data_IF_216691691691
#
_entry.id   IF_216691691691
#
_cell.length_a   1.000
_cell.length_b   1.000
_cell.length_c   1.000
_cell.angle_alpha   90.00
_cell.angle_beta   90.00
_cell.angle_gamma   90.00
#
_symmetry.space_group_name_H-M   'P 1'
#
loop_
_entity.id
_entity.type
_entity.pdbx_description
1 polymer ?
#
# COMPACT_ATOMS: atom_id res chain seq x y z
N UNK A 1 4.00 7.99 -18.49
CA UNK A 1 5.56 8.44 -18.85
C UNK A 1 6.69 7.64 -18.72
N UNK A 2 8.07 7.75 -19.47
CA UNK A 2 8.48 6.45 -19.58
C UNK A 2 9.95 6.55 -18.54
N UNK A 3 9.95 7.59 -17.76
CA UNK A 3 10.75 7.94 -16.95
C UNK A 3 11.07 6.90 -15.55
N UNK A 4 9.89 6.36 -14.94
CA UNK A 4 10.58 5.45 -14.08
C UNK A 4 10.69 3.91 -14.72
N UNK A 5 10.53 3.61 -15.88
CA UNK A 5 10.99 2.50 -16.72
C UNK A 5 12.54 2.56 -16.88
N UNK A 6 12.84 3.84 -17.24
CA UNK A 6 14.37 3.98 -17.78
C UNK A 6 15.27 4.05 -16.38
N UNK A 7 14.60 3.92 -15.25
CA UNK A 7 15.17 3.93 -13.59
C UNK A 7 14.83 2.96 -13.14
N UNK A 8 14.31 1.85 -13.88
CA UNK A 8 14.11 0.63 -13.40
C UNK A 8 15.11 -0.32 -12.20
N UNK A 9 15.02 -0.59 -11.35
CA UNK A 9 15.92 -1.52 -10.49
C UNK A 9 16.78 -0.10 -9.55
N UNK A 10 16.34 0.80 -9.91
CA UNK A 10 17.62 2.07 -9.77
C UNK A 10 17.30 3.09 -8.32
N UNK A 11 18.42 3.01 -7.31
CA UNK A 11 17.78 3.72 -6.27
C UNK A 11 18.36 5.23 -6.50
N UNK A 12 18.24 5.87 -7.63
CA UNK A 12 18.84 7.08 -8.10
C UNK A 12 17.38 8.05 -7.79
N UNK A 13 16.65 7.81 -6.95
CA UNK A 13 15.18 8.81 -6.45
C UNK A 13 15.43 10.41 -6.50
N UNK A 14 16.78 10.54 -6.31
CA UNK A 14 16.74 12.39 -6.51
C UNK A 14 16.62 12.69 -8.19
N UNK A 15 17.44 11.98 -9.13
CA UNK A 15 17.78 12.10 -10.07
C UNK A 15 16.28 12.06 -11.03
N UNK A 16 15.68 10.92 -10.73
CA UNK A 16 14.46 10.59 -11.02
C UNK A 16 13.66 11.44 -10.97
N UNK A 17 13.29 12.15 -9.90
CA UNK A 17 12.11 12.99 -9.19
C UNK A 17 12.71 14.62 -10.06
N UNK A 18 14.24 15.04 -10.06
CA UNK A 18 14.47 16.10 -10.78
C UNK A 18 13.86 15.95 -12.40
N UNK A 19 14.05 14.52 -13.31
CA UNK A 19 13.41 14.45 -14.98
C UNK A 19 12.21 14.32 -14.33
N UNK A 20 11.18 14.18 -13.15
CA UNK A 20 10.04 14.17 -13.37
C UNK A 20 9.35 15.86 -13.51
N UNK A 21 10.24 16.48 -12.72
CA UNK A 21 9.74 18.07 -12.27
C UNK A 21 9.70 18.18 -13.38
N UNK A 22 10.94 18.12 -14.17
CA UNK A 22 11.03 19.07 -15.59
C UNK A 22 10.54 18.60 -16.57
N UNK A 23 9.66 17.33 -16.53
CA UNK A 23 8.83 16.88 -17.38
C UNK A 23 7.50 18.11 -17.96
N UNK A 24 7.16 17.91 -19.27
CA UNK A 24 6.10 19.12 -19.29
C UNK A 24 4.70 18.12 -19.33
N UNK A 25 3.91 19.01 -19.10
CA UNK A 25 2.59 18.62 -19.03
C UNK A 25 1.62 19.06 -19.94
N UNK A 26 0.77 18.66 -20.49
CA UNK A 26 -0.17 19.39 -21.62
C UNK A 26 -1.71 19.22 -21.15
N UNK A 27 -2.05 18.18 -20.01
CA UNK A 27 -3.19 18.26 -19.37
C UNK A 27 -3.45 18.11 -18.41
N UNK A 28 -4.90 18.15 -17.88
CA UNK A 28 -4.71 18.04 -16.26
C UNK A 28 -4.88 16.16 -15.65
N UNK A 29 -4.83 15.25 -16.68
CA UNK A 29 -4.47 14.16 -16.29
C UNK A 29 -3.30 13.88 -16.18
N UNK A 30 -2.01 14.25 -16.95
CA UNK A 30 -0.63 14.65 -17.27
C UNK A 30 -0.42 15.48 -15.81
N UNK A 31 -0.70 16.42 -15.34
CA UNK A 31 -0.49 17.05 -14.18
C UNK A 31 -0.98 16.46 -13.16
N UNK A 32 -1.78 15.52 -12.85
CA UNK A 32 -2.37 14.69 -12.16
C UNK A 32 -1.29 13.68 -11.95
N UNK A 33 -1.26 12.68 -12.91
CA UNK A 33 -0.17 11.82 -12.81
C UNK A 33 1.37 12.26 -12.33
N UNK A 34 2.10 13.36 -13.18
CA UNK A 34 3.14 13.87 -12.44
C UNK A 34 2.92 14.30 -11.05
N UNK A 35 1.99 15.00 -10.17
CA UNK A 35 1.67 15.13 -8.92
C UNK A 35 2.15 14.01 -8.39
N UNK A 36 1.30 12.61 -8.43
CA UNK A 36 1.73 11.48 -8.28
C UNK A 36 2.61 10.95 -7.68
N UNK A 37 3.74 11.06 -9.15
CA UNK A 37 4.96 10.88 -9.05
C UNK A 37 5.75 11.24 -8.23
N UNK A 38 5.45 12.72 -8.00
CA UNK A 38 6.47 13.72 -7.68
C UNK A 38 6.55 13.54 -5.63
N UNK A 39 4.81 12.93 -5.53
CA UNK A 39 4.73 12.40 -3.96
C UNK A 39 5.49 11.59 -3.56
N UNK A 40 5.32 10.30 -4.84
CA UNK A 40 5.68 8.59 -4.73
C UNK A 40 7.46 9.43 -4.23
N UNK A 41 7.93 10.22 -5.47
CA UNK A 41 9.58 9.36 -5.50
C UNK A 41 9.97 11.12 -4.21
N UNK A 42 9.33 11.79 -3.49
CA UNK A 42 9.88 12.75 -2.43
C UNK A 42 9.95 11.85 -1.22
N UNK A 43 8.54 10.69 -1.03
CA UNK A 43 8.35 9.95 0.13
C UNK A 43 9.61 9.13 0.05
N UNK A 44 10.19 8.62 -1.13
CA UNK A 44 11.07 7.73 -1.27
C UNK A 44 12.71 8.02 -1.37
N UNK A 45 12.46 9.49 -0.88
CA UNK A 45 13.75 10.67 -0.31
C UNK A 45 13.60 10.78 0.73
N UNK A 46 12.29 10.81 1.89
CA UNK A 46 12.55 10.56 2.92
C UNK A 46 12.65 11.97 3.26
N UNK A 47 12.87 13.55 2.46
CA UNK A 47 12.76 14.31 2.38
C UNK A 47 11.34 15.26 2.72
N UNK A 48 11.67 15.80 3.96
CA UNK A 48 9.97 16.41 3.86
C UNK A 48 9.74 17.58 3.78
N UNK A 49 10.89 18.80 3.09
CA UNK A 49 10.08 19.76 2.69
C UNK A 49 9.82 19.55 0.98
N UNK A 50 10.57 18.69 0.93
CA UNK A 50 9.76 17.95 -0.88
C UNK A 50 8.25 17.46 -0.55
N UNK A 51 8.70 16.54 -0.18
CA UNK A 51 7.32 15.97 0.53
C UNK A 51 5.81 17.12 0.58
N UNK A 52 6.31 17.76 1.49
CA UNK A 52 5.25 18.34 2.42
C UNK A 52 4.90 19.68 0.78
N UNK A 53 5.98 19.89 -0.01
CA UNK A 53 5.32 20.59 -0.74
C UNK A 53 4.20 20.44 -1.95
N UNK A 54 4.64 18.75 -2.12
CA UNK A 54 3.73 18.38 -2.58
C UNK A 54 2.34 17.92 -2.82
N UNK A 55 2.98 17.29 -1.32
CA UNK A 55 1.31 17.18 -0.23
C UNK A 55 0.17 18.10 -0.13
N UNK A 56 0.58 19.43 0.14
CA UNK A 56 -0.03 20.24 -0.31
C UNK A 56 -0.16 20.91 -0.90
N UNK A 57 0.51 20.70 -2.23
CA UNK A 57 -0.27 20.78 -3.79
C UNK A 57 -1.51 20.07 -3.74
N UNK A 58 -1.31 19.03 -3.20
CA UNK A 58 -2.36 17.83 -3.76
C UNK A 58 -3.72 18.37 -2.59
N UNK A 59 -3.62 18.47 -1.68
CA UNK A 59 -4.40 18.48 -0.56
C UNK A 59 -5.11 19.85 -0.72
N UNK A 60 -4.89 20.98 -1.26
CA UNK A 60 -5.28 22.32 -1.47
C UNK A 60 -6.46 22.01 -3.27
N UNK A 61 -6.28 20.62 -3.83
CA UNK A 61 -7.42 20.25 -4.73
C UNK A 61 -8.29 19.71 -4.40
N UNK A 62 -8.40 19.05 -2.85
CA UNK A 62 -9.54 18.54 -2.74
C UNK A 62 -9.95 18.72 -1.54
N UNK A 63 -10.29 20.01 -1.03
CA UNK A 63 -10.87 20.42 -0.36
C UNK A 63 -11.99 19.94 0.07
N UNK A 64 -13.05 19.56 1.15
CA UNK A 64 -13.91 18.45 1.54
C UNK A 64 -14.58 20.02 1.63
N UNK A 65 -15.60 19.79 0.93
CA UNK A 65 -17.17 20.59 1.56
C UNK A 65 -17.72 20.74 2.96
N UNK A 66 -17.83 22.12 3.66
CA UNK A 66 -18.46 22.15 4.76
C UNK A 66 -19.24 20.84 5.05
N UNK A 67 -20.07 20.29 4.34
CA UNK A 67 -20.69 19.29 4.46
C UNK A 67 -20.32 18.03 5.13
N UNK A 68 -19.21 17.58 4.12
CA UNK A 68 -18.02 16.33 4.40
C UNK A 68 -17.02 17.14 5.89
N UNK A 69 -16.96 17.93 6.02
CA UNK A 69 -15.83 18.57 6.89
C UNK A 69 -16.83 18.33 8.28
N UNK A 70 -18.27 18.68 8.26
CA UNK A 70 -18.80 18.89 9.60
C UNK A 70 -19.12 17.52 9.80
N UNK A 71 -19.46 16.50 8.99
CA UNK A 71 -19.64 14.81 9.20
C UNK A 71 -18.64 14.28 9.90
N UNK A 72 -17.00 14.69 9.11
CA UNK A 72 -15.86 13.85 9.59
C UNK A 72 -15.84 14.37 11.37
N UNK A 73 -15.95 15.33 11.33
CA UNK A 73 -15.43 16.18 12.83
C UNK A 73 -16.65 15.85 13.64
N UNK A 74 -17.51 15.20 13.59
CA UNK A 74 -18.69 15.19 14.11
C UNK A 74 -18.74 13.39 14.64
N UNK A 75 -18.00 12.82 13.66
CA UNK A 75 -18.39 11.24 13.80
C UNK A 75 -16.55 10.49 13.52
N UNK A 76 -15.66 11.51 13.92
CA UNK A 76 -14.41 10.91 14.18
C UNK A 76 -13.94 11.67 15.35
N UNK A 77 -13.17 10.74 15.90
CA UNK A 77 -12.26 11.13 17.34
C UNK A 77 -11.04 10.84 16.82
N UNK A 78 -10.24 11.99 17.46
CA UNK A 78 -8.87 11.86 17.23
C UNK A 78 -7.89 10.69 18.66
N UNK A 79 -9.06 11.17 19.52
CA UNK A 79 -8.83 10.03 20.81
C UNK A 79 -9.04 8.63 20.78
N UNK A 80 -9.42 8.02 19.54
CA UNK A 80 -9.81 6.92 19.80
C UNK A 80 -8.49 5.72 19.90
N UNK A 81 -8.04 4.84 20.24
CA UNK A 81 -7.01 3.90 20.58
C UNK A 81 -6.94 2.97 19.35
N UNK A 82 -6.64 3.74 18.09
CA UNK A 82 -7.21 3.44 16.75
C UNK A 82 -6.44 1.70 16.91
N UNK A 83 -5.16 1.06 17.27
CA UNK A 83 -4.59 -0.04 17.36
C UNK A 83 -5.44 -1.33 18.18
N UNK A 84 -5.84 -0.55 18.95
CA UNK A 84 -6.42 -1.50 20.10
C UNK A 84 -8.12 -1.89 19.74
N UNK A 85 -8.57 -0.58 19.01
CA UNK A 85 -9.98 -0.75 18.35
C UNK A 85 -10.07 -1.70 17.04
N UNK A 86 -8.77 -1.50 16.20
CA UNK A 86 -8.69 -2.60 14.84
C UNK A 86 -8.44 -4.02 15.74
N UNK A 87 -7.25 -3.99 16.65
CA UNK A 87 -6.89 -5.37 17.31
C UNK A 87 -8.46 -6.39 17.79
N UNK A 88 -9.25 -5.37 18.15
CA UNK A 88 -10.39 -6.17 18.97
C UNK A 88 -11.59 -6.75 17.98
N UNK A 89 -11.75 -5.75 16.82
CA UNK A 89 -12.64 -6.55 15.36
C UNK A 89 -11.87 -7.25 14.79
N UNK A 90 -10.34 -7.53 15.03
CA UNK A 90 -9.74 -8.78 13.78
C UNK A 90 -9.78 -10.05 14.64
N UNK A 91 -9.82 -9.86 15.74
CA UNK A 91 -10.24 -11.09 16.90
C UNK A 91 -11.82 -11.67 16.13
N UNK A 92 -12.88 -11.27 15.96
CA UNK A 92 -13.66 -11.78 14.66
C UNK A 92 -13.54 -12.24 13.52
N UNK A 93 -12.31 -12.18 12.66
CA UNK A 93 -12.49 -12.07 11.56
C UNK A 93 -11.11 -12.96 11.18
N UNK A 94 -11.29 -13.36 10.00
CA UNK A 94 -10.17 -14.00 9.28
C UNK A 94 -9.08 -13.39 8.65
N UNK A 95 -9.93 -12.29 8.34
CA UNK A 95 -9.40 -10.93 7.06
C UNK A 95 -9.07 -9.70 7.75
N UNK A 96 -8.42 -8.88 7.78
CA UNK A 96 -8.26 -7.59 7.92
C UNK A 96 -7.77 -6.69 6.67
N UNK A 97 -8.53 -6.29 5.88
CA UNK A 97 -8.31 -5.10 4.77
C UNK A 97 -7.14 -3.69 5.06
N UNK A 98 -6.86 -3.55 4.73
CA UNK A 98 -5.97 -2.17 4.91
C UNK A 98 -5.85 -1.47 3.47
N UNK A 99 -6.75 -0.24 3.20
CA UNK A 99 -6.25 0.14 1.96
C UNK A 99 -4.59 1.52 2.49
N UNK A 100 -3.75 1.44 1.24
CA UNK A 100 -3.10 2.60 1.42
C UNK A 100 -3.32 3.52 0.39
N UNK A 101 -2.88 4.77 0.32
CA UNK A 101 -2.35 5.67 -0.84
C UNK A 101 -0.74 5.25 -0.40
N UNK A 102 -0.61 4.99 -1.87
CA UNK A 102 0.70 4.44 -2.39
C UNK A 102 1.63 5.97 -1.91
N UNK A 103 1.36 7.21 -1.97
CA UNK A 103 2.29 8.28 -1.58
C UNK A 103 2.17 8.98 -0.32
N UNK A 104 1.38 7.99 0.34
CA UNK A 104 1.40 8.65 2.17
C UNK A 104 1.91 7.34 2.79
N UNK A 105 3.67 7.26 3.16
CA UNK A 105 3.88 6.86 4.09
C UNK A 105 3.33 6.58 5.41
N UNK A 106 2.82 7.41 6.27
CA UNK A 106 1.79 7.08 7.11
C UNK A 106 0.95 5.61 7.45
N UNK A 107 0.29 5.90 6.18
CA UNK A 107 -0.38 4.11 6.23
C UNK A 107 0.70 3.04 6.86
N UNK A 108 1.46 3.02 6.18
CA UNK A 108 2.66 1.79 6.45
C UNK A 108 3.08 1.40 7.95
N UNK A 109 3.37 2.77 8.71
CA UNK A 109 3.19 2.73 9.90
C UNK A 109 2.37 2.37 10.65
N UNK A 110 0.91 2.54 10.47
CA UNK A 110 -0.48 2.42 11.04
C UNK A 110 -0.32 0.89 10.84
N UNK A 111 0.14 0.03 9.92
CA UNK A 111 -0.23 -1.59 9.34
C UNK A 111 0.99 -2.05 10.44
N UNK A 112 2.34 -1.21 10.39
CA UNK A 112 3.70 -1.89 10.85
C UNK A 112 2.91 -2.24 12.53
N UNK A 113 2.56 -0.90 13.61
CA UNK A 113 2.23 -0.97 14.34
C UNK A 113 1.12 -1.49 14.67
N UNK A 114 0.47 -1.96 13.80
CA UNK A 114 -0.57 -2.98 14.08
C UNK A 114 -0.08 -5.06 13.90
N UNK A 115 1.49 -5.25 14.13
CA UNK A 115 1.76 -6.79 13.22
C UNK A 115 1.53 -7.29 14.83
N UNK A 116 2.31 -6.69 15.40
CA UNK A 116 2.56 -7.04 16.90
C UNK A 116 1.33 -7.99 17.39
N UNK A 117 -0.13 -7.36 17.39
CA UNK A 117 -1.22 -6.99 18.35
C UNK A 117 -1.74 -8.14 17.67
N UNK A 118 -1.29 -7.79 15.93
CA UNK A 118 -2.54 -8.82 14.90
C UNK A 118 -1.91 -10.82 14.81
N UNK A 119 -0.22 -10.55 15.27
CA UNK A 119 0.34 -12.29 15.01
C UNK A 119 -0.43 -12.74 16.91
N UNK A 120 -0.91 -11.71 18.20
CA UNK A 120 -0.48 -12.17 18.79
C UNK A 120 -2.18 -13.10 18.71
N UNK A 121 -3.03 -12.18 17.95
CA UNK A 121 -4.52 -13.29 18.06
C UNK A 121 -4.39 -13.86 16.58
N UNK A 122 -3.30 -14.41 16.47
CA UNK A 122 -3.25 -15.38 15.30
C UNK A 122 -3.12 -15.02 13.38
N UNK A 123 -2.84 -13.58 13.32
CA UNK A 123 -2.56 -13.31 11.91
C UNK A 123 -1.19 -13.92 11.83
N UNK A 124 -1.13 -14.77 10.90
CA UNK A 124 -0.04 -14.85 10.01
C UNK A 124 0.32 -14.74 8.61
N UNK A 125 -0.23 -14.34 7.83
CA UNK A 125 -0.11 -13.97 5.90
C UNK A 125 -0.21 -12.63 6.25
N UNK A 126 0.64 -11.82 5.58
CA UNK A 126 0.96 -10.43 5.01
C UNK A 126 1.06 -9.89 3.63
N UNK A 127 0.12 -9.76 3.01
CA UNK A 127 -0.56 -9.81 1.82
C UNK A 127 -0.38 -8.71 1.01
N UNK A 128 0.65 -8.30 -0.03
CA UNK A 128 1.23 -6.95 -0.23
C UNK A 128 0.55 -7.09 -1.98
N UNK A 129 0.23 -6.00 -2.46
CA UNK A 129 0.01 -5.41 -3.35
C UNK A 129 1.33 -5.20 -3.96
N UNK A 130 2.17 -4.18 -3.65
CA UNK A 130 3.66 -4.12 -3.80
C UNK A 130 4.52 -4.84 -4.04
N UNK A 131 4.27 -6.09 -3.68
CA UNK A 131 5.40 -7.46 -3.99
C UNK A 131 5.26 -7.73 -5.64
N UNK A 132 6.26 -7.88 -6.21
CA UNK A 132 6.45 -8.37 -7.84
C UNK A 132 6.45 -10.03 -7.61
N UNK A 133 5.60 -10.26 -8.76
CA UNK A 133 5.87 -12.33 -8.77
C UNK A 133 6.68 -12.63 -8.73
N UNK A 134 6.59 -13.75 -7.75
CA UNK A 134 8.02 -14.53 -6.99
C UNK A 134 8.70 -13.68 -5.63
N UNK A 135 8.09 -12.65 -5.17
CA UNK A 135 9.15 -12.06 -4.33
C UNK A 135 8.92 -12.42 -3.03
N UNK A 136 7.11 -12.71 -2.96
CA UNK A 136 6.87 -13.70 -1.98
C UNK A 136 7.74 -14.69 -1.26
N UNK A 137 7.82 -15.94 -2.45
CA UNK A 137 8.65 -16.61 -1.82
C UNK A 137 10.06 -16.47 -2.01
N UNK A 138 10.57 -15.48 -2.28
CA UNK A 138 11.88 -15.26 -2.04
C UNK A 138 11.92 -14.88 -0.22
N UNK A 139 11.03 -13.63 -0.08
CA UNK A 139 11.48 -13.28 1.09
C UNK A 139 10.72 -14.10 2.50
N UNK A 140 9.69 -15.16 1.87
CA UNK A 140 9.50 -16.37 3.04
C UNK A 140 10.86 -17.56 3.11
N UNK A 141 11.42 -17.32 2.27
CA UNK A 141 13.40 -17.93 2.90
C UNK A 141 14.03 -16.79 4.11
N UNK A 142 14.51 -18.00 4.51
CA UNK A 142 15.30 -17.80 6.04
C UNK A 142 16.37 -16.67 4.97
N UNK A 143 16.84 -15.89 6.28
CA UNK A 143 17.88 -14.71 6.35
C UNK A 143 17.77 -14.22 4.52
N UNK A 144 16.57 -13.30 4.16
CA UNK A 144 15.95 -12.76 2.94
C UNK A 144 15.57 -11.37 3.55
N UNK A 145 15.73 -10.62 2.74
CA UNK A 145 15.44 -8.79 2.94
C UNK A 145 14.91 -7.71 1.81
N UNK A 146 14.11 -7.20 1.92
CA UNK A 146 13.55 -6.81 0.65
C UNK A 146 14.76 -6.26 0.18
N UNK A 147 14.81 -5.84 -1.71
CA UNK A 147 15.61 -5.59 -2.42
C UNK A 147 15.07 -4.25 -3.04
N UNK A 148 15.63 -3.81 -4.18
CA UNK A 148 15.13 -2.72 -5.48
C UNK A 148 14.04 -3.72 -6.25
N UNK A 149 14.26 -5.44 -6.55
CA UNK A 149 13.62 -6.17 -7.06
C UNK A 149 12.38 -6.70 -6.57
N UNK A 150 11.87 -5.86 -4.78
CA UNK A 150 11.04 -6.99 -4.47
C UNK A 150 9.84 -6.32 -4.91
N UNK A 151 9.73 -5.18 -5.04
CA UNK A 151 8.33 -4.38 -5.69
C UNK A 151 8.97 -2.89 -5.41
N UNK A 152 8.27 -2.20 -6.85
CA UNK A 152 8.40 -0.53 -7.01
C UNK A 152 8.36 -0.04 -5.81
N UNK A 153 7.17 0.32 -4.99
CA UNK A 153 6.46 0.76 -3.79
C UNK A 153 7.81 0.32 -2.51
N UNK A 154 7.71 -1.11 -2.60
CA UNK A 154 9.03 -1.36 -1.49
C UNK A 154 9.90 -1.30 -1.22
N UNK A 155 10.02 0.24 -1.99
CA UNK A 155 11.54 0.79 -2.10
C UNK A 155 11.43 1.83 -1.03
N UNK A 156 10.01 2.42 -0.76
CA UNK A 156 10.06 3.43 0.41
C UNK A 156 10.31 2.96 1.54
N UNK A 157 11.32 3.47 2.30
CA UNK A 157 11.66 3.22 3.84
C UNK A 157 10.85 2.47 4.70
N UNK A 158 9.52 2.73 4.90
CA UNK A 158 8.71 2.68 5.78
C UNK A 158 8.00 1.46 5.24
N UNK A 159 7.48 1.15 4.11
CA UNK A 159 7.41 -0.60 3.52
C UNK A 159 8.09 -1.33 3.58
N UNK A 160 9.72 -0.96 3.36
CA UNK A 160 10.52 -1.86 3.35
C UNK A 160 10.76 -2.17 5.05
N UNK A 161 10.84 -1.02 5.64
CA UNK A 161 10.49 -1.68 7.10
C UNK A 161 9.54 -2.38 8.34
N UNK A 162 8.50 -2.00 7.71
CA UNK A 162 7.19 -3.22 7.91
C UNK A 162 7.55 -4.27 7.08
N UNK A 163 7.69 -4.69 5.98
CA UNK A 163 8.62 -6.08 6.06
C UNK A 163 9.39 -6.96 6.76
N UNK A 164 10.64 -5.95 7.12
CA UNK A 164 11.26 -6.22 8.00
C UNK A 164 10.76 -7.11 9.28
N UNK A 165 10.19 -5.96 9.67
CA UNK A 165 9.34 -6.00 10.86
C UNK A 165 8.23 -7.59 11.14
N UNK A 166 7.88 -7.81 10.00
CA UNK A 166 6.82 -8.65 9.64
C UNK A 166 7.16 -10.06 9.55
N UNK A 167 8.78 -9.77 8.78
CA UNK A 167 9.54 -11.14 8.78
C UNK A 167 10.07 -11.54 10.42
N UNK A 168 10.34 -10.30 11.07
CA UNK A 168 11.06 -10.72 12.31
C UNK A 168 9.79 -11.39 13.32
N UNK A 169 8.56 -10.99 12.97
CA UNK A 169 7.14 -11.44 14.06
C UNK A 169 7.05 -13.00 13.30
N UNK A 170 8.22 -13.29 12.34
CA UNK A 170 7.15 -14.64 11.60
C UNK A 170 5.96 -14.34 10.78
N UNK A 171 5.57 -13.34 9.92
CA UNK A 171 5.03 -13.44 9.15
C UNK A 171 5.14 -13.91 7.84
N UNK A 172 4.63 -14.76 7.00
CA UNK A 172 4.84 -14.97 5.46
C UNK A 172 3.80 -14.02 5.00
N UNK A 173 4.81 -13.91 3.66
CA UNK A 173 4.52 -13.21 2.58
C UNK A 173 3.38 -13.55 1.57
N UNK A 174 2.36 -12.98 1.01
CA UNK A 174 2.16 -13.19 -0.36
C UNK A 174 1.74 -11.97 -0.86
N UNK A 175 2.90 -12.29 -2.58
CA UNK A 175 2.14 -11.32 -3.50
C UNK A 175 0.84 -11.78 -4.34
N UNK A 176 -0.09 -11.20 -4.73
CA UNK A 176 -0.95 -11.59 -4.96
C UNK A 176 -1.35 -10.81 -6.49
N UNK A 177 -1.04 -10.15 -6.88
CA UNK A 177 -1.23 -9.35 -8.33
C UNK A 177 -1.72 -10.18 -9.21
N UNK A 178 -2.56 -10.37 -10.35
CA UNK A 178 -3.17 -11.03 -11.39
C UNK A 178 -2.46 -10.62 -12.29
N UNK A 179 -1.53 -10.95 -13.33
CA UNK A 179 -0.91 -10.21 -14.82
C UNK A 179 -1.91 -11.39 -15.85
N UNK A 180 -2.63 -12.51 -15.62
CA UNK A 180 -2.85 -13.16 -16.49
C UNK A 180 -4.40 -12.28 -17.26
N UNK A 181 -4.23 -11.67 -18.25
CA UNK A 181 -4.81 -10.62 -19.13
C UNK A 181 -6.77 -11.52 -19.22
N UNK A 182 -6.42 -12.75 -19.28
CA UNK A 182 -8.17 -13.46 -19.63
C UNK A 182 -8.68 -13.92 -18.25
N UNK A 183 -8.28 -13.51 -17.05
CA UNK A 183 -9.23 -13.12 -16.13
C UNK A 183 -9.42 -11.74 -15.29
N UNK A 184 -10.47 -11.18 -14.95
CA UNK A 184 -10.69 -9.99 -14.42
C UNK A 184 -9.44 -9.62 -13.20
N UNK A 185 -8.85 -8.51 -13.26
CA UNK A 185 -7.65 -8.06 -12.08
C UNK A 185 -7.81 -8.68 -10.91
N UNK A 186 -9.22 -8.30 -10.38
CA UNK A 186 -9.74 -8.24 -9.00
C UNK A 186 -10.19 -9.45 -8.40
N UNK A 187 -10.27 -10.23 -9.57
CA UNK A 187 -11.05 -12.11 -9.34
C UNK A 187 -9.81 -12.98 -9.45
N UNK A 188 -8.88 -12.15 -10.19
CA UNK A 188 -7.33 -12.98 -10.12
C UNK A 188 -6.83 -12.35 -8.88
N UNK A 189 -6.87 -11.71 -8.86
CA UNK A 189 -6.10 -11.51 -7.39
C UNK A 189 -6.64 -12.06 -5.88
N UNK A 190 -8.12 -11.82 -5.83
CA UNK A 190 -8.69 -12.62 -4.91
C UNK A 190 -8.57 -14.19 -5.20
N UNK A 191 -8.34 -14.80 -5.92
CA UNK A 191 -7.52 -16.08 -6.12
C UNK A 191 -6.64 -16.45 -5.37
N UNK A 192 -5.56 -15.39 -5.89
CA UNK A 192 -4.23 -15.89 -5.68
C UNK A 192 -4.02 -15.74 -4.16
N UNK A 193 -4.90 -14.69 -3.73
CA UNK A 193 -4.82 -14.84 -2.32
C UNK A 193 -5.50 -15.70 -1.53
N UNK A 194 -6.58 -16.22 -1.96
CA UNK A 194 -6.92 -17.44 -1.61
C UNK A 194 -6.18 -18.90 -1.81
N UNK A 195 -5.72 -19.17 -2.92
CA UNK A 195 -4.95 -20.29 -3.29
C UNK A 195 -3.80 -20.06 -2.52
N UNK A 196 -3.22 -19.16 -2.21
CA UNK A 196 -1.75 -19.10 -1.12
C UNK A 196 -1.98 -19.07 0.30
N UNK A 197 -3.11 -19.23 0.68
CA UNK A 197 -3.65 -18.79 1.74
C UNK A 197 -4.48 -19.86 2.57
N UNK A 198 -5.92 -19.63 2.47
CA UNK A 198 -6.98 -20.18 2.95
C UNK A 198 -7.18 -21.70 2.41
N UNK A 199 -6.85 -21.35 1.15
CA UNK A 199 -6.42 -23.38 0.54
C UNK A 199 -5.85 -23.91 1.27
N UNK A 200 -4.53 -23.64 1.45
CA UNK A 200 -3.86 -24.42 2.33
C UNK A 200 -3.86 -24.72 3.68
N UNK A 201 -4.69 -23.80 4.70
CA UNK A 201 -4.86 -23.61 5.54
C UNK A 201 -6.35 -22.67 6.00
N UNK A 202 -7.52 -23.53 6.28
CA UNK A 202 -8.44 -22.72 6.20
C UNK A 202 -8.60 -21.77 7.58
N UNK A 203 -7.34 -22.43 8.53
CA UNK A 203 -7.98 -21.54 9.68
C UNK A 203 -6.70 -20.61 9.52
N UNK A 204 -6.24 -19.77 8.70
CA UNK A 204 -5.54 -18.99 8.37
C UNK A 204 -6.35 -17.34 8.67
N UNK A 205 -5.61 -16.38 9.38
CA UNK A 205 -6.02 -15.36 9.56
C UNK A 205 -4.55 -14.28 8.50
N UNK A 206 -5.08 -13.69 8.07
CA UNK A 206 -4.57 -12.40 6.35
C UNK A 206 -4.59 -11.30 7.02
N UNK A 207 -3.78 -10.83 6.79
CA UNK A 207 -3.42 -9.26 6.71
C UNK A 207 -3.50 -8.64 5.33
N UNK A 208 -4.28 -8.08 5.09
CA UNK A 208 -3.74 -7.64 3.07
C UNK A 208 -3.33 -5.88 3.44
N UNK A 209 -2.43 -5.39 2.68
CA UNK A 209 -2.44 -4.19 2.29
C UNK A 209 -2.46 -4.05 0.63
N UNK A 210 -3.63 -3.03 0.58
CA UNK A 210 -3.72 -2.58 -0.53
C UNK A 210 -3.96 -1.73 -1.03
N UNK A 211 -3.52 -1.17 -2.79
CA UNK A 211 -4.18 0.45 -2.95
C UNK A 211 -5.66 0.54 -2.50
N UNK A 212 -5.85 2.25 -2.33
CA UNK A 212 -7.51 3.00 -2.20
C UNK A 212 -8.02 2.63 -2.96
N UNK A 213 -8.69 1.45 -3.97
CA UNK A 213 -9.73 1.31 -4.74
C UNK A 213 -9.93 -0.14 -4.95
N UNK A 214 -9.33 -1.16 -3.80
CA UNK A 214 -9.49 -2.63 -3.81
C UNK A 214 -9.74 -3.14 -2.72
N UNK A 215 -10.43 -2.92 -2.17
CA UNK A 215 -11.45 -2.96 -0.89
C UNK A 215 -12.70 -2.14 -0.82
N UNK A 216 -13.44 -1.57 -2.01
CA UNK A 216 -14.56 -1.05 -2.06
C UNK A 216 -15.24 -2.68 -2.29
N UNK A 217 -15.94 -2.85 -1.29
CA UNK A 217 -17.58 -3.84 -1.54
C UNK A 217 -18.78 -3.21 -2.74
N UNK A 218 -18.63 -1.79 -2.92
CA UNK A 218 -19.75 -1.21 -3.71
C UNK A 218 -19.13 -1.08 -5.13
N UNK A 219 -19.89 -1.19 -6.26
CA UNK A 219 -19.80 -0.93 -7.51
C UNK A 219 -18.80 0.73 -7.76
N UNK A 220 -17.65 0.91 -8.05
CA UNK A 220 -17.29 2.05 -8.14
C UNK A 220 -18.30 2.73 -9.90
N UNK A 221 -18.08 4.18 -10.11
CA UNK A 221 -18.31 4.29 -11.28
C UNK A 221 -17.48 3.46 -12.27
N UNK A 222 -16.72 3.44 -12.31
CA UNK A 222 -15.91 2.36 -13.27
C UNK A 222 -16.26 1.00 -13.22
N UNK A 223 -17.28 0.60 -12.64
CA UNK A 223 -17.99 -0.70 -12.73
C UNK A 223 -17.07 -1.86 -11.83
N UNK A 224 -16.02 -1.16 -11.17
CA UNK A 224 -15.05 -2.53 -10.11
C UNK A 224 -15.63 -2.67 -8.43
N UNK A 225 -15.39 -3.56 -8.74
CA UNK A 225 -16.04 -4.62 -7.58
C UNK A 225 -15.44 -5.23 -6.76
N UNK A 226 -14.96 -5.53 -5.16
CA UNK A 226 -14.39 -6.74 -4.61
C UNK A 226 -15.65 -7.56 -4.40
#
# INVERSE_FOLDING_TARGET
>A
MDIVKKHQNSNKYFAILNEIIEFPTYDKQEEWTKLQMELTFASFLGNNDFYEKYLNQLESRFKPNDTIYKIIKENFSSDQKVIETITNEAKKHKIVMINENHFYPNHRLLVSDLLVNLKEIGYNYLVLEALDLKQDSLLNLKNTYPTLKTGFYTSEQNYSNLIRKAKELGFEFVAYENFNSSKDREIGQADNIYNKTFKLNPNSKVLVLSGIDHILEKQTREGKKW
#
